data_IF_140982960308
#
_entry.id   IF_140982960308
#
_cell.length_a   1.000
_cell.length_b   1.000
_cell.length_c   1.000
_cell.angle_alpha   90.00
_cell.angle_beta   90.00
_cell.angle_gamma   90.00
#
_symmetry.space_group_name_H-M   'P 1'
#
loop_
_entity.id
_entity.type
_entity.pdbx_description
1 polymer ?
#
# COMPACT_ATOMS: atom_id res chain seq x y z
N UNK A 1 -45.57 -41.34 41.64
CA UNK A 1 -46.23 -40.20 40.62
C UNK A 1 -45.12 -40.00 40.30
N UNK A 2 -44.68 -40.34 39.35
CA UNK A 2 -43.28 -39.62 38.29
C UNK A 2 -43.00 -40.50 37.13
N UNK A 3 -43.20 -40.36 35.68
CA UNK A 3 -43.71 -40.88 34.41
C UNK A 3 -42.20 -40.74 34.13
N UNK A 4 -42.00 -42.47 33.98
CA UNK A 4 -40.69 -42.54 32.75
C UNK A 4 -41.90 -42.72 31.55
N UNK A 5 -40.66 -42.42 30.26
CA UNK A 5 -40.64 -42.88 29.26
C UNK A 5 -39.36 -42.42 28.43
N UNK A 6 -38.40 -43.67 28.48
CA UNK A 6 -38.30 -44.43 27.13
C UNK A 6 -37.06 -44.09 25.80
N UNK A 7 -35.80 -44.38 26.36
CA UNK A 7 -35.19 -45.19 25.21
C UNK A 7 -35.75 -46.27 24.46
N UNK A 8 -34.73 -46.02 23.05
CA UNK A 8 -34.97 -46.98 21.73
C UNK A 8 -36.08 -46.01 20.89
N UNK A 9 -35.57 -45.87 19.82
CA UNK A 9 -35.21 -46.05 18.20
C UNK A 9 -33.74 -46.16 18.16
N UNK A 10 -32.73 -47.25 18.72
CA UNK A 10 -31.92 -47.46 18.24
C UNK A 10 -31.83 -48.59 16.77
N UNK A 11 -30.99 -48.19 15.60
CA UNK A 11 -30.69 -48.63 14.81
C UNK A 11 -31.15 -48.33 13.60
N UNK A 12 -30.71 -47.53 12.54
CA UNK A 12 -30.04 -47.81 11.35
C UNK A 12 -28.62 -47.19 11.06
N UNK A 13 -27.88 -47.19 11.25
CA UNK A 13 -26.93 -47.04 9.86
C UNK A 13 -25.92 -46.26 10.60
N UNK A 14 -24.51 -46.91 11.21
CA UNK A 14 -23.33 -46.09 11.32
C UNK A 14 -22.72 -45.38 9.67
N UNK A 15 -21.74 -44.62 10.22
CA UNK A 15 -20.59 -44.11 9.46
C UNK A 15 -21.12 -43.28 8.83
N UNK A 16 -20.76 -41.71 9.21
CA UNK A 16 -19.74 -40.67 7.94
C UNK A 16 -19.85 -39.72 8.91
N UNK A 17 -18.40 -38.86 9.21
CA UNK A 17 -18.44 -37.01 10.00
C UNK A 17 -17.90 -37.05 11.12
N UNK A 18 -17.24 -38.33 11.67
CA UNK A 18 -16.20 -38.20 12.90
C UNK A 18 -14.97 -37.39 12.05
N UNK A 19 -15.40 -36.29 11.15
CA UNK A 19 -14.28 -35.60 10.14
C UNK A 19 -14.23 -34.36 10.09
N UNK A 20 -14.77 -33.79 10.76
CA UNK A 20 -15.04 -31.62 10.51
C UNK A 20 -14.30 -31.22 11.29
N UNK A 21 -14.17 -32.09 13.15
CA UNK A 21 -13.06 -30.99 13.73
C UNK A 21 -11.53 -31.70 13.92
N UNK A 22 -11.23 -32.15 12.25
CA UNK A 22 -9.95 -32.01 12.34
C UNK A 22 -9.30 -31.32 11.05
N UNK A 23 -10.04 -30.25 10.66
CA UNK A 23 -9.46 -29.43 9.54
C UNK A 23 -9.31 -28.00 9.73
N UNK A 24 -9.77 -27.67 11.03
CA UNK A 24 -9.47 -26.27 11.99
C UNK A 24 -7.76 -26.66 12.70
N UNK A 25 -7.33 -27.58 12.63
CA UNK A 25 -5.95 -27.51 12.99
C UNK A 25 -4.76 -27.36 12.19
N UNK A 26 -4.79 -26.11 11.66
CA UNK A 26 -3.53 -25.75 11.11
C UNK A 26 -2.66 -25.10 11.72
N UNK A 27 -2.25 -25.51 12.78
CA UNK A 27 -0.40 -25.29 13.48
C UNK A 27 -0.79 -23.74 13.49
N UNK A 28 -0.96 -23.01 14.36
CA UNK A 28 -0.31 -22.01 15.68
C UNK A 28 0.64 -23.49 15.99
N UNK A 29 1.49 -23.88 15.30
CA UNK A 29 2.92 -24.81 15.97
C UNK A 29 3.78 -23.61 16.70
N UNK A 30 4.37 -24.09 17.81
CA UNK A 30 4.88 -23.54 18.52
C UNK A 30 6.50 -23.72 17.63
N UNK A 31 6.55 -23.76 16.03
CA UNK A 31 7.17 -24.16 15.04
C UNK A 31 7.73 -22.75 14.27
N UNK A 32 7.51 -21.70 14.87
CA UNK A 32 7.56 -19.88 13.68
C UNK A 32 7.53 -20.48 12.48
N UNK A 33 6.51 -21.24 12.25
CA UNK A 33 5.77 -21.34 10.66
C UNK A 33 4.85 -20.75 10.77
N UNK A 34 4.08 -20.21 9.68
CA UNK A 34 2.98 -19.65 8.99
C UNK A 34 2.38 -20.41 7.44
N UNK A 35 1.19 -20.68 7.79
CA UNK A 35 0.69 -21.69 6.49
C UNK A 35 -0.80 -20.99 6.53
N UNK A 36 -0.56 -20.89 4.97
CA UNK A 36 -2.57 -20.65 4.41
C UNK A 36 -2.55 -21.03 2.67
N UNK A 37 -2.97 -22.00 3.01
CA UNK A 37 -2.79 -22.92 1.79
C UNK A 37 -1.93 -23.03 0.87
N UNK A 38 -1.15 -23.24 0.14
CA UNK A 38 -0.08 -23.01 -0.58
C UNK A 38 1.18 -22.40 -0.29
N UNK A 39 0.78 -21.88 0.40
CA UNK A 39 1.67 -20.19 1.30
C UNK A 39 2.40 -21.04 2.52
N UNK A 40 3.71 -21.66 2.69
CA UNK A 40 4.77 -21.64 3.97
C UNK A 40 5.31 -20.36 4.16
N UNK A 41 5.19 -19.80 5.25
CA UNK A 41 5.93 -18.65 5.58
C UNK A 41 7.00 -18.77 7.34
N UNK A 42 7.97 -19.14 7.29
CA UNK A 42 9.03 -19.38 8.41
C UNK A 42 10.19 -18.44 8.03
N UNK A 43 11.20 -18.10 9.28
CA UNK A 43 11.98 -17.62 9.46
C UNK A 43 13.18 -17.99 8.29
N UNK A 44 12.87 -18.90 7.34
CA UNK A 44 13.73 -18.98 5.68
C UNK A 44 13.22 -18.68 5.08
N UNK A 45 12.12 -18.03 5.13
CA UNK A 45 11.16 -17.32 4.19
C UNK A 45 10.16 -17.78 3.56
N UNK A 46 9.63 -17.34 2.51
CA UNK A 46 8.42 -17.88 1.32
C UNK A 46 8.80 -18.93 1.15
N UNK A 47 8.20 -20.29 1.42
CA UNK A 47 8.15 -21.37 -0.04
C UNK A 47 6.73 -21.94 -0.07
N UNK A 48 6.68 -21.93 -1.29
CA UNK A 48 5.60 -22.36 -2.12
C UNK A 48 5.49 -23.99 -1.74
N UNK A 49 4.46 -24.51 -1.49
CA UNK A 49 4.12 -26.29 -1.31
C UNK A 49 3.65 -26.14 -2.61
N UNK A 50 4.53 -27.28 -3.62
CA UNK A 50 4.85 -27.88 -4.86
C UNK A 50 3.03 -28.42 -4.90
N UNK A 51 2.50 -27.98 -5.30
CA UNK A 51 0.89 -28.44 -6.29
C UNK A 51 1.59 -29.02 -7.09
N UNK A 52 1.32 -30.69 -7.61
CA UNK A 52 0.91 -31.76 -8.85
C UNK A 52 1.22 -30.76 -10.25
N UNK A 53 2.13 -29.55 -10.13
CA UNK A 53 1.90 -29.39 -11.56
C UNK A 53 2.65 -30.14 -12.15
N UNK A 54 2.61 -31.48 -13.37
CA UNK A 54 3.63 -31.77 -14.06
C UNK A 54 3.93 -31.20 -15.03
N UNK A 55 5.34 -30.94 -15.37
CA UNK A 55 5.90 -30.82 -16.67
C UNK A 55 5.86 -29.15 -17.58
N UNK A 56 6.76 -28.38 -17.15
CA UNK A 56 6.86 -27.72 -18.49
C UNK A 56 8.37 -27.37 -18.58
N UNK A 57 9.75 -27.91 -18.89
CA UNK A 57 10.63 -27.20 -19.14
C UNK A 57 10.36 -26.57 -20.30
N UNK A 58 10.68 -25.08 -20.29
CA UNK A 58 10.78 -24.22 -21.67
C UNK A 58 11.18 -23.24 -21.42
N UNK A 59 12.87 -22.83 -21.45
CA UNK A 59 13.37 -22.03 -21.92
C UNK A 59 13.31 -20.57 -21.60
N UNK A 60 13.81 -19.20 -20.92
CA UNK A 60 14.13 -18.15 -20.43
C UNK A 60 15.21 -18.02 -21.08
N UNK A 61 15.40 -16.83 -21.85
CA UNK A 61 17.20 -16.94 -22.84
C UNK A 61 17.29 -15.99 -21.56
N UNK A 62 19.33 -16.50 -21.64
CA UNK A 62 19.95 -15.68 -20.93
C UNK A 62 20.14 -14.67 -21.25
N UNK A 63 20.23 -13.45 -19.92
CA UNK A 63 21.46 -12.05 -20.26
C UNK A 63 20.42 -11.51 -18.30
N UNK A 64 20.47 -11.92 -17.32
CA UNK A 64 20.47 -11.00 -16.67
C UNK A 64 20.99 -12.45 -15.36
N UNK A 65 22.60 -12.44 -14.34
CA UNK A 65 22.68 -12.94 -13.43
C UNK A 65 21.83 -12.08 -12.41
N UNK A 66 21.12 -11.86 -11.94
CA UNK A 66 20.36 -11.50 -10.12
C UNK A 66 21.17 -12.43 -9.75
N UNK A 67 21.55 -12.61 -8.59
CA UNK A 67 22.35 -13.48 -7.69
C UNK A 67 21.37 -13.81 -6.50
N UNK A 68 20.17 -14.71 -7.02
CA UNK A 68 19.60 -15.23 -5.79
C UNK A 68 20.25 -15.63 -4.92
N UNK A 69 20.88 -15.00 -3.98
CA UNK A 69 21.01 -15.15 -2.43
C UNK A 69 19.24 -15.72 -1.53
N UNK A 70 19.23 -16.69 -1.04
CA UNK A 70 17.98 -17.06 -0.12
C UNK A 70 18.79 -16.02 0.84
N UNK A 71 18.09 -14.62 1.11
CA UNK A 71 18.45 -13.67 2.04
C UNK A 71 17.50 -14.02 3.35
N UNK A 72 18.30 -14.93 4.03
CA UNK A 72 17.57 -14.95 5.78
C UNK A 72 17.45 -13.97 6.73
N UNK A 73 16.34 -13.96 7.81
CA UNK A 73 16.19 -12.60 8.46
C UNK A 73 17.58 -12.85 9.71
N UNK A 74 18.40 -14.00 9.75
CA UNK A 74 19.66 -13.73 10.89
C UNK A 74 20.80 -12.99 9.50
N UNK A 75 20.81 -13.21 8.35
CA UNK A 75 21.44 -12.28 7.52
C UNK A 75 21.47 -10.76 7.20
N UNK A 76 20.49 -10.31 7.94
CA UNK A 76 20.20 -9.20 8.02
C UNK A 76 20.47 -8.44 9.25
N UNK A 77 21.21 -7.45 9.30
CA UNK A 77 21.87 -6.51 10.48
C UNK A 77 20.74 -4.80 10.37
N UNK A 78 20.11 -4.68 11.25
CA UNK A 78 19.85 -3.37 12.24
C UNK A 78 20.69 -2.49 12.23
N UNK A 79 20.51 -1.12 11.39
CA UNK A 79 21.39 -0.12 11.66
C UNK A 79 20.56 1.34 11.96
N UNK A 80 19.24 1.14 11.80
CA UNK A 80 18.53 2.01 12.50
C UNK A 80 17.35 2.35 12.34
N UNK A 81 16.44 2.59 13.30
CA UNK A 81 15.12 2.74 12.93
C UNK A 81 14.82 4.36 11.88
N UNK A 82 13.84 3.93 11.03
CA UNK A 82 13.52 5.19 9.90
C UNK A 82 12.13 5.28 10.17
N UNK A 83 11.50 4.28 10.58
CA UNK A 83 9.70 5.16 10.78
C UNK A 83 9.01 4.27 11.90
N UNK A 84 8.36 4.99 12.39
CA UNK A 84 7.15 3.90 13.29
C UNK A 84 5.51 3.90 12.82
N UNK A 85 4.96 3.93 12.22
CA UNK A 85 4.23 3.54 11.22
C UNK A 85 2.63 2.82 11.98
N UNK A 86 1.31 3.20 11.54
CA UNK A 86 0.00 2.51 12.01
C UNK A 86 0.40 0.98 11.40
N UNK A 87 1.19 0.65 10.51
CA UNK A 87 1.30 -1.28 10.51
C UNK A 87 2.60 -1.40 11.12
N UNK A 88 3.16 -0.61 11.57
CA UNK A 88 4.55 -1.51 12.52
C UNK A 88 6.10 -0.42 12.54
N UNK A 89 6.63 -1.26 12.92
CA UNK A 89 8.14 -0.44 12.68
C UNK A 89 8.86 -0.50 11.98
N UNK A 90 9.66 -0.05 11.14
CA UNK A 90 10.46 0.25 9.89
C UNK A 90 12.10 0.25 10.47
N UNK A 91 12.42 -0.07 9.13
CA UNK A 91 13.67 -0.28 9.91
C UNK A 91 14.80 -0.05 8.59
N UNK A 92 15.98 0.55 8.54
CA UNK A 92 16.77 0.53 7.77
C UNK A 92 18.25 -1.23 8.60
N UNK A 93 18.43 -1.46 7.48
CA UNK A 93 18.63 -2.85 7.74
C UNK A 93 19.92 -3.02 6.37
N UNK A 94 21.38 -3.47 6.74
CA UNK A 94 22.18 -4.14 5.89
C UNK A 94 21.96 -5.95 5.51
N UNK A 95 22.30 -6.21 4.58
CA UNK A 95 22.72 -7.50 4.47
C UNK A 95 24.33 -7.36 5.03
N UNK A 96 24.40 -8.61 6.48
CA UNK A 96 26.00 -8.86 6.65
C UNK A 96 27.08 -9.30 5.85
N UNK A 97 26.80 -10.23 4.85
CA UNK A 97 27.82 -10.59 3.90
C UNK A 97 28.11 -9.97 2.53
N UNK A 98 27.44 -9.36 2.31
CA UNK A 98 27.04 -8.43 0.53
C UNK A 98 27.81 -7.16 0.56
N UNK A 99 28.60 -7.27 2.26
CA UNK A 99 29.30 -6.09 2.03
C UNK A 99 28.45 -4.10 2.03
N UNK A 100 28.74 -3.41 2.34
CA UNK A 100 28.08 -1.95 2.73
C UNK A 100 27.33 -1.58 1.31
N UNK A 101 26.92 -2.26 0.34
CA UNK A 101 26.43 -1.84 -0.97
C UNK A 101 24.70 -1.78 -1.02
N UNK A 102 24.29 -2.87 0.07
CA UNK A 102 22.71 -3.21 0.01
C UNK A 102 22.27 -2.72 1.19
N UNK A 103 21.33 -1.88 1.17
CA UNK A 103 20.07 -1.62 2.00
C UNK A 103 19.34 -1.70 1.80
N UNK A 104 18.55 -2.48 2.78
CA UNK A 104 16.96 -2.46 2.54
C UNK A 104 15.98 -1.84 3.46
N UNK A 105 14.83 -1.96 3.52
CA UNK A 105 13.63 -1.41 4.62
C UNK A 105 12.97 -2.62 5.11
N UNK A 106 13.59 -3.24 6.41
CA UNK A 106 12.44 -3.85 7.10
C UNK A 106 11.40 -3.50 7.78
N UNK A 107 9.94 -4.10 7.38
CA UNK A 107 9.04 -3.37 7.99
C UNK A 107 8.33 -4.88 8.86
N UNK A 108 8.64 -4.51 10.02
CA UNK A 108 7.64 -5.65 11.35
C UNK A 108 6.03 -5.17 11.46
N UNK A 109 5.60 -6.07 11.29
CA UNK A 109 3.91 -6.12 11.88
C UNK A 109 4.19 -6.85 12.94
N UNK A 110 3.67 -6.76 14.11
CA UNK A 110 2.92 -7.38 14.90
C UNK A 110 1.49 -8.02 14.56
N UNK A 111 1.13 -9.12 14.51
CA UNK A 111 -0.39 -9.52 14.63
C UNK A 111 -0.38 -9.33 15.84
N UNK A 112 -1.84 -8.94 16.24
CA UNK A 112 -2.93 -9.25 16.80
C UNK A 112 -3.96 -10.49 16.56
N UNK A 113 -4.30 -11.63 17.17
CA UNK A 113 -4.51 -12.69 16.45
C UNK A 113 -5.99 -12.41 15.58
N UNK A 114 -6.03 -11.82 14.66
CA UNK A 114 -7.14 -11.74 13.78
C UNK A 114 -6.62 -12.49 12.23
N UNK A 115 -7.83 -13.81 12.10
CA UNK A 115 -7.37 -14.34 10.74
C UNK A 115 -7.89 -13.31 9.55
N UNK A 116 -8.56 -12.81 9.74
CA UNK A 116 -8.73 -12.00 8.07
C UNK A 116 -7.36 -10.84 7.87
N UNK A 117 -6.57 -10.79 8.96
CA UNK A 117 -5.42 -9.65 8.52
C UNK A 117 -4.61 -10.47 7.88
N UNK A 118 -4.15 -12.32 8.52
CA UNK A 118 -3.35 -12.63 8.06
C UNK A 118 -3.44 -13.38 6.67
N UNK A 119 -4.54 -13.61 5.62
CA UNK A 119 -5.27 -14.19 4.83
C UNK A 119 -4.90 -13.09 3.65
N UNK A 120 -4.53 -11.28 4.29
CA UNK A 120 -4.54 -10.52 3.27
C UNK A 120 -2.55 -9.73 3.35
N UNK A 121 -2.20 -10.37 4.59
CA UNK A 121 -0.51 -9.87 4.42
C UNK A 121 -0.15 -11.19 3.13
N UNK A 122 -0.86 -12.47 3.08
CA UNK A 122 -0.25 -13.46 2.38
C UNK A 122 -0.92 -12.78 0.67
N UNK A 123 -2.25 -12.30 0.40
CA UNK A 123 -2.53 -11.61 -0.57
C UNK A 123 -1.71 -10.37 -1.03
N UNK A 124 -0.88 -9.38 -0.31
CA UNK A 124 0.24 -8.80 -0.88
C UNK A 124 1.46 -9.27 -0.67
N UNK A 125 1.76 -9.99 -0.57
CA UNK A 125 3.20 -11.20 -0.57
C UNK A 125 2.98 -11.84 -1.98
N UNK A 126 2.13 -11.91 -2.69
CA UNK A 126 1.43 -12.85 -3.92
C UNK A 126 1.89 -11.49 -4.59
N UNK A 127 0.87 -10.73 -4.66
CA UNK A 127 1.11 -9.30 -5.53
C UNK A 127 2.70 -8.61 -5.89
N UNK A 128 3.46 -8.63 -4.73
CA UNK A 128 4.61 -8.13 -4.21
C UNK A 128 5.38 -9.16 -5.08
N UNK A 129 5.22 -10.47 -4.78
CA UNK A 129 6.32 -11.51 -5.55
C UNK A 129 6.14 -10.86 -6.80
N UNK A 130 5.53 -10.46 -7.85
CA UNK A 130 5.23 -10.22 -9.24
C UNK A 130 5.27 -9.00 -9.37
N UNK A 131 5.31 -8.02 -7.98
CA UNK A 131 6.15 -6.38 -8.13
C UNK A 131 6.90 -5.97 -8.79
N UNK A 132 7.87 -7.31 -8.83
CA UNK A 132 9.17 -6.81 -9.80
C UNK A 132 9.34 -6.10 -10.99
N UNK A 133 7.59 -6.01 -11.85
CA UNK A 133 7.92 -5.72 -13.23
C UNK A 133 7.73 -4.53 -13.08
N UNK A 134 7.09 -3.09 -11.86
CA UNK A 134 6.82 -2.10 -11.93
C UNK A 134 7.89 -1.31 -11.37
N UNK A 135 8.96 -0.04 -12.39
CA UNK A 135 9.87 0.43 -11.85
C UNK A 135 8.93 1.39 -10.32
N UNK A 136 7.43 1.36 -10.59
CA UNK A 136 6.98 2.72 -9.78
C UNK A 136 6.25 2.05 -8.52
N UNK A 137 6.47 0.65 -7.88
CA UNK A 137 5.92 0.65 -7.15
C UNK A 137 7.42 -0.36 -6.01
N UNK A 138 7.10 0.06 -4.98
CA UNK A 138 8.14 -0.49 -3.95
C UNK A 138 8.45 -2.14 -4.47
N UNK A 139 9.30 -2.60 -4.15
CA UNK A 139 9.62 -4.18 -4.23
C UNK A 139 10.07 -4.72 -2.93
N UNK A 140 8.93 -5.58 -2.61
CA UNK A 140 9.20 -6.70 -1.91
C UNK A 140 10.46 -7.89 -1.95
N UNK A 141 11.42 -7.96 -1.52
CA UNK A 141 12.34 -9.09 -2.15
C UNK A 141 12.17 -10.14 -1.24
N UNK A 142 11.55 -9.67 0.06
CA UNK A 142 11.80 -10.98 1.04
C UNK A 142 10.60 -10.83 1.62
N UNK A 143 10.03 -12.27 2.33
CA UNK A 143 8.93 -12.04 3.66
C UNK A 143 9.57 -12.90 4.77
N UNK A 144 9.19 -12.85 5.67
CA UNK A 144 9.20 -13.56 7.03
C UNK A 144 8.23 -14.14 7.68
N UNK A 145 8.34 -14.80 8.76
CA UNK A 145 6.91 -14.96 9.83
C UNK A 145 7.91 -15.65 11.02
N UNK A 146 7.80 -15.02 11.95
CA UNK A 146 8.59 -15.32 13.37
C UNK A 146 7.79 -14.73 14.54
N UNK A 147 7.53 -15.62 15.32
CA UNK A 147 7.16 -15.26 16.82
C UNK A 147 5.94 -13.89 16.45
N UNK A 148 5.25 -14.56 15.77
CA UNK A 148 3.80 -13.75 15.33
C UNK A 148 3.97 -12.32 15.01
N UNK A 149 5.00 -12.16 14.43
CA UNK A 149 5.35 -11.22 13.19
C UNK A 149 5.71 -11.53 11.96
N UNK A 150 5.10 -10.55 11.32
CA UNK A 150 5.69 -10.37 9.70
C UNK A 150 6.79 -9.65 10.03
N UNK A 151 7.89 -9.78 8.95
CA UNK A 151 9.26 -8.88 8.58
C UNK A 151 8.78 -8.47 7.00
N UNK A 152 9.04 -7.90 6.46
CA UNK A 152 8.88 -8.02 5.16
C UNK A 152 10.25 -7.18 4.50
N UNK A 153 11.15 -7.70 3.86
CA UNK A 153 12.57 -7.00 3.29
C UNK A 153 11.91 -5.99 1.72
N UNK A 154 11.81 -5.22 2.19
CA UNK A 154 11.72 -4.00 0.99
C UNK A 154 12.58 -3.17 0.37
N UNK A 155 12.75 -2.50 -0.96
CA UNK A 155 13.27 -1.40 -1.74
C UNK A 155 13.45 -0.63 -0.63
N UNK A 156 14.96 -0.23 -0.25
CA UNK A 156 15.23 1.35 0.25
C UNK A 156 14.63 2.18 -0.25
N UNK A 157 14.52 3.36 -0.13
CA UNK A 157 14.31 4.49 -0.77
C UNK A 157 14.87 5.67 0.03
N UNK A 158 15.96 6.04 -0.21
CA UNK A 158 16.85 6.40 0.56
C UNK A 158 16.59 8.09 0.69
N UNK A 159 15.63 8.91 0.13
CA UNK A 159 14.98 10.10 0.58
C UNK A 159 13.51 10.18 1.15
N UNK A 160 13.59 9.43 1.61
CA UNK A 160 11.85 8.98 2.65
C UNK A 160 10.91 8.96 1.55
N UNK A 161 9.49 9.46 2.28
CA UNK A 161 8.29 10.11 1.54
C UNK A 161 8.44 11.42 1.16
N UNK A 162 7.04 11.79 0.47
CA UNK A 162 6.80 13.28 0.29
C UNK A 162 6.55 14.23 1.23
N UNK A 163 5.92 13.27 2.53
CA UNK A 163 5.79 13.99 3.48
C UNK A 163 7.09 14.47 4.20
N UNK A 164 8.13 13.40 3.92
CA UNK A 164 9.68 14.30 4.45
C UNK A 164 10.26 14.95 3.67
N UNK A 165 10.20 15.05 2.53
CA UNK A 165 10.10 16.55 1.19
C UNK A 165 9.45 17.60 1.74
N UNK A 166 8.05 17.61 2.02
CA UNK A 166 7.08 18.69 2.33
C UNK A 166 7.46 19.41 3.39
N UNK A 167 8.01 18.78 4.66
CA UNK A 167 8.34 19.06 5.58
C UNK A 167 9.85 20.22 6.11
N UNK A 168 10.97 19.38 4.45
CA UNK A 168 11.87 20.19 4.53
C UNK A 168 11.88 21.04 3.28
N UNK A 169 11.36 21.12 2.54
CA UNK A 169 11.07 22.55 1.47
C UNK A 169 9.82 22.78 1.29
N UNK A 170 9.05 22.76 2.52
CA UNK A 170 7.53 23.30 2.47
C UNK A 170 6.77 23.38 1.08
N UNK A 171 6.87 23.66 -0.05
CA UNK A 171 5.71 23.01 -1.13
C UNK A 171 6.94 22.73 -2.06
N UNK A 172 6.47 22.21 -2.88
CA UNK A 172 6.73 21.50 -4.24
C UNK A 172 6.44 22.36 -5.60
N UNK A 173 6.93 22.70 -6.28
CA UNK A 173 6.75 23.05 -7.45
C UNK A 173 6.46 22.43 -8.64
N UNK A 174 5.43 23.14 -8.84
CA UNK A 174 4.45 22.31 -10.30
C UNK A 174 5.07 21.68 -11.36
N UNK A 175 6.51 21.82 -11.67
CA UNK A 175 7.44 20.88 -12.64
C UNK A 175 7.63 19.70 -11.97
N UNK A 176 8.38 19.94 -10.80
CA UNK A 176 8.70 18.53 -9.98
C UNK A 176 7.24 17.47 -9.56
N UNK A 177 6.16 18.36 -8.93
CA UNK A 177 4.85 17.96 -9.22
C UNK A 177 4.51 16.61 -10.24
N UNK A 178 5.04 17.38 -11.50
CA UNK A 178 4.67 16.78 -12.84
C UNK A 178 5.34 15.19 -12.61
N UNK A 179 6.45 15.70 -12.50
CA UNK A 179 7.46 14.12 -12.54
C UNK A 179 6.61 13.00 -11.69
N UNK A 180 6.46 13.51 -10.81
CA UNK A 180 6.38 12.73 -9.33
C UNK A 180 4.51 12.48 -9.95
N UNK A 181 3.96 12.95 -10.04
CA UNK A 181 2.37 12.11 -10.79
C UNK A 181 2.31 11.17 -11.93
N UNK A 182 3.34 11.68 -12.80
CA UNK A 182 3.92 10.93 -13.47
C UNK A 182 4.08 9.37 -13.36
N UNK A 183 5.23 9.44 -12.35
CA UNK A 183 5.44 8.00 -11.78
C UNK A 183 4.35 7.42 -10.69
N UNK A 184 3.60 8.30 -10.14
CA UNK A 184 2.90 7.10 -9.21
C UNK A 184 1.83 7.45 -10.07
N UNK A 185 1.02 8.06 -11.21
CA UNK A 185 0.59 7.21 -11.88
C UNK A 185 0.33 6.06 -12.71
N UNK A 186 1.66 5.73 -13.34
CA UNK A 186 2.38 4.36 -13.66
C UNK A 186 2.35 3.55 -12.99
N UNK A 187 2.44 3.73 -11.65
CA UNK A 187 2.63 2.94 -10.62
C UNK A 187 0.55 2.32 -10.31
N UNK A 188 -0.04 3.58 -10.73
CA UNK A 188 -1.61 3.08 -10.49
C UNK A 188 -1.82 2.22 -11.70
N UNK A 189 -1.68 2.73 -12.74
CA UNK A 189 -2.11 1.96 -13.86
C UNK A 189 -1.67 0.61 -13.68
N UNK A 190 -0.62 0.15 -13.47
CA UNK A 190 -0.17 -1.31 -13.17
C UNK A 190 -1.26 -1.60 -12.50
N UNK A 191 -1.40 -1.42 -10.95
CA UNK A 191 -2.05 -1.61 -10.37
C UNK A 191 -3.55 -2.12 -10.34
N UNK A 192 -4.01 -0.96 -10.92
CA UNK A 192 -5.59 -0.75 -11.46
C UNK A 192 -5.82 -1.90 -12.50
N UNK A 193 -4.74 -1.98 -13.61
CA UNK A 193 -5.32 -2.62 -15.20
C UNK A 193 -4.58 -3.94 -14.63
N UNK A 194 -3.51 -3.77 -14.88
CA UNK A 194 -2.78 -5.01 -14.62
C UNK A 194 -2.84 -6.16 -13.41
N UNK A 195 -2.95 -5.11 -12.53
CA UNK A 195 -3.13 -6.71 -11.22
C UNK A 195 -4.23 -6.50 -10.50
N UNK A 196 -5.46 -5.67 -10.71
CA UNK A 196 -6.78 -5.24 -10.54
C UNK A 196 -6.72 -5.17 -8.73
N UNK A 197 -5.95 -4.57 -8.25
CA UNK A 197 -5.91 -3.99 -7.06
C UNK A 197 -5.91 -2.36 -6.65
N UNK A 198 -6.74 -2.55 -5.63
CA UNK A 198 -7.00 -0.95 -5.33
C UNK A 198 -6.06 -0.84 -4.25
N UNK A 199 -5.43 0.51 -4.13
CA UNK A 199 -4.23 0.76 -2.98
C UNK A 199 -4.86 1.09 -1.82
N UNK A 200 -5.72 1.84 -1.94
CA UNK A 200 -6.59 2.67 -0.75
C UNK A 200 -5.99 3.34 0.49
N UNK A 201 -5.14 3.69 0.38
CA UNK A 201 -3.68 4.60 0.87
C UNK A 201 -2.91 5.55 0.37
N UNK A 202 -3.81 6.18 -0.64
CA UNK A 202 -2.47 6.95 -1.41
C UNK A 202 -2.23 7.86 -0.47
N UNK A 203 -1.06 8.76 0.17
CA UNK A 203 -0.76 9.74 0.49
C UNK A 203 0.74 10.08 0.86
N UNK A 204 0.82 11.14 0.84
CA UNK A 204 2.29 11.23 1.02
C UNK A 204 3.69 10.87 1.32
N UNK A 205 2.90 10.19 2.65
CA UNK A 205 4.02 9.29 3.65
C UNK A 205 4.15 8.12 3.10
N UNK A 206 3.53 7.68 1.46
CA UNK A 206 3.25 6.19 1.29
C UNK A 206 3.52 6.02 -0.40
N UNK A 207 4.23 7.87 -0.37
CA UNK A 207 5.02 8.12 -2.09
C UNK A 207 6.40 8.59 -1.28
N UNK A 208 7.22 6.93 -2.00
CA UNK A 208 8.71 7.00 -1.49
C UNK A 208 9.51 7.98 -2.60
N UNK A 209 10.59 8.56 -2.16
CA UNK A 209 11.35 8.97 -2.94
C UNK A 209 13.11 8.57 -3.19
N UNK A 210 13.60 8.53 -3.55
CA UNK A 210 15.19 7.97 -3.94
C UNK A 210 16.22 9.15 -4.49
N UNK A 211 17.44 9.03 -4.13
CA UNK A 211 18.49 9.78 -4.78
C UNK A 211 18.97 10.23 -6.45
N UNK A 212 17.99 9.04 -7.00
CA UNK A 212 17.84 8.81 -8.77
C UNK A 212 16.58 9.64 -8.95
N UNK A 213 15.80 10.48 -8.27
CA UNK A 213 14.38 10.71 -8.23
C UNK A 213 13.08 9.84 -9.07
N UNK A 214 13.61 8.55 -8.48
CA UNK A 214 12.90 7.48 -8.61
C UNK A 214 11.43 7.82 -7.78
N UNK A 215 10.39 7.50 -7.65
CA UNK A 215 9.38 8.00 -6.81
C UNK A 215 8.24 6.68 -6.95
N UNK A 216 8.35 6.14 -5.91
CA UNK A 216 7.30 4.26 -6.06
C UNK A 216 6.37 4.37 -4.38
N UNK A 217 4.89 3.83 -5.20
CA UNK A 217 3.96 3.51 -4.23
C UNK A 217 4.54 2.91 -3.37
N UNK A 218 4.62 2.47 -1.78
CA UNK A 218 4.88 1.85 -0.71
C UNK A 218 3.44 1.23 -0.28
N UNK A 219 3.12 0.16 0.53
CA UNK A 219 1.94 0.10 1.73
C UNK A 219 0.24 -0.28 0.90
N UNK A 220 1.31 -0.68 -0.03
CA UNK A 220 -0.03 -0.87 -0.87
C UNK A 220 -1.10 -2.46 -0.36
N UNK A 221 -2.19 -2.75 -0.14
CA UNK A 221 -2.76 -3.80 0.50
C UNK A 221 -2.97 -3.60 2.18
N UNK A 222 -1.96 -2.80 3.03
CA UNK A 222 -1.79 -3.24 4.71
C UNK A 222 -2.73 -2.19 5.12
N UNK A 223 -2.95 -1.53 4.56
CA UNK A 223 -3.58 -0.37 5.40
C UNK A 223 -5.69 -0.57 5.35
N UNK A 224 -5.74 -0.94 4.26
CA UNK A 224 -7.30 -1.44 3.70
C UNK A 224 -8.11 -2.23 4.76
N UNK A 225 -7.35 -2.79 5.62
CA UNK A 225 -7.90 -3.86 6.27
C UNK A 225 -7.64 -3.84 8.01
N UNK A 226 -6.42 -3.29 8.32
CA UNK A 226 -6.01 -2.76 9.31
C UNK A 226 -7.10 -1.86 9.51
N UNK A 227 -7.51 -0.89 8.90
CA UNK A 227 -8.48 0.20 9.18
C UNK A 227 -10.30 -0.66 9.71
N UNK A 228 -10.30 -1.33 9.37
CA UNK A 228 -11.14 -1.93 9.61
C UNK A 228 -11.38 -3.27 10.57
N UNK A 229 -10.18 -3.68 10.92
CA UNK A 229 -9.87 -4.56 12.42
C UNK A 229 -9.53 -4.34 13.48
N UNK A 230 -9.44 -2.47 13.48
CA UNK A 230 -8.53 -2.34 14.57
C UNK A 230 -9.48 -1.12 15.38
N UNK A 231 -10.03 -1.52 15.78
CA UNK A 231 -11.08 -0.84 17.30
C UNK A 231 -10.35 0.70 18.08
N UNK A 232 -9.20 0.89 17.81
CA UNK A 232 -8.61 1.73 18.73
C UNK A 232 -8.40 3.56 17.52
N UNK A 233 -9.23 3.99 18.33
CA UNK A 233 -9.49 5.89 17.78
C UNK A 233 -8.49 6.18 17.70
N UNK A 234 -7.52 6.13 18.59
CA UNK A 234 -6.18 7.38 19.09
C UNK A 234 -5.28 7.61 18.11
N UNK A 235 -4.83 6.87 16.94
CA UNK A 235 -3.98 7.31 16.27
C UNK A 235 -4.08 7.58 15.03
N UNK A 236 -5.93 7.48 14.70
CA UNK A 236 -6.06 6.95 13.37
C UNK A 236 -6.55 8.16 12.63
N UNK A 237 -6.38 9.56 13.38
CA UNK A 237 -6.76 10.93 12.81
C UNK A 237 -6.06 11.69 11.61
N UNK A 238 -4.89 11.17 11.48
CA UNK A 238 -4.42 11.60 10.01
C UNK A 238 -4.15 10.66 8.87
N UNK A 239 -4.93 9.49 8.81
CA UNK A 239 -4.94 8.73 7.75
C UNK A 239 -6.11 8.65 6.83
N UNK A 240 -7.38 9.39 7.38
CA UNK A 240 -8.65 9.57 6.79
C UNK A 240 -8.56 10.76 5.75
N UNK A 241 -7.74 11.76 6.38
CA UNK A 241 -7.77 12.65 5.38
C UNK A 241 -7.79 12.55 3.60
N UNK A 242 -7.01 12.16 3.07
CA UNK A 242 -6.97 11.45 1.86
C UNK A 242 -8.03 10.34 1.17
N UNK A 243 -8.94 10.09 2.08
CA UNK A 243 -10.24 8.79 2.27
C UNK A 243 -11.44 9.60 1.05
N UNK A 244 -11.34 9.11 -0.19
CA UNK A 244 -12.79 9.60 -0.97
C UNK A 244 -14.34 10.07 -0.40
N UNK A 245 -14.69 10.90 -1.27
CA UNK A 245 -16.34 10.92 -0.34
C UNK A 245 -16.96 9.59 -0.56
N UNK A 246 -16.99 8.29 -1.29
CA UNK A 246 -17.76 7.56 -1.61
C UNK A 246 -17.28 6.82 -0.78
N UNK A 247 -16.36 6.61 -0.07
CA UNK A 247 -15.71 5.82 1.22
C UNK A 247 -16.41 6.25 2.23
N UNK A 248 -16.00 7.70 2.68
CA UNK A 248 -16.50 7.69 4.29
C UNK A 248 -18.06 7.71 3.89
N UNK A 249 -19.01 8.07 2.88
CA UNK A 249 -20.18 7.52 2.90
C UNK A 249 -20.79 6.33 3.29
N UNK A 250 -19.57 5.20 2.82
CA UNK A 250 -19.56 3.59 3.02
C UNK A 250 -20.06 3.50 1.79
N UNK A 251 -20.52 3.73 0.75
CA UNK A 251 -20.76 3.32 -0.79
C UNK A 251 -19.89 2.15 -1.51
N UNK A 252 -20.49 1.41 -2.33
CA UNK A 252 -19.27 1.00 -3.54
C UNK A 252 -18.05 2.25 -3.91
N UNK A 253 -16.92 1.54 -3.91
CA UNK A 253 -15.85 1.59 -4.34
C UNK A 253 -14.78 1.46 -5.02
N UNK A 254 -13.98 1.85 -6.04
CA UNK A 254 -13.31 1.26 -7.16
C UNK A 254 -11.90 1.94 -6.83
N UNK A 255 -11.51 1.38 -8.39
CA UNK A 255 -9.87 2.58 -8.12
C UNK A 255 -9.91 3.94 -8.30
N UNK A 256 -11.00 4.43 -8.98
CA UNK A 256 -11.31 6.19 -8.60
C UNK A 256 -11.06 6.23 -7.26
N UNK A 257 -11.03 5.65 -6.05
CA UNK A 257 -10.92 6.26 -4.74
C UNK A 257 -9.32 6.42 -4.76
N UNK A 258 -8.37 5.90 -5.45
CA UNK A 258 -7.05 6.12 -5.12
C UNK A 258 -6.83 7.88 -6.02
N UNK A 259 -7.93 7.99 -6.83
CA UNK A 259 -7.35 9.08 -7.62
C UNK A 259 -7.58 10.38 -7.37
N UNK A 260 -8.73 10.09 -6.18
CA UNK A 260 -9.11 10.98 -5.06
C UNK A 260 -8.24 11.43 -4.09
N UNK A 261 -7.40 10.42 -3.84
CA UNK A 261 -6.26 10.15 -3.07
C UNK A 261 -5.43 10.79 -3.03
N UNK A 262 -4.98 10.36 -4.54
CA UNK A 262 -3.83 10.85 -5.37
C UNK A 262 -3.88 13.01 -5.63
N UNK A 263 -5.00 13.01 -5.81
CA UNK A 263 -5.44 14.75 -6.07
C UNK A 263 -5.10 15.39 -5.11
N UNK A 264 -5.87 15.07 -3.49
CA UNK A 264 -5.43 15.69 -2.00
C UNK A 264 -3.60 15.89 -1.96
N UNK A 265 -3.55 14.39 -2.11
CA UNK A 265 -2.07 14.36 -2.15
C UNK A 265 -1.05 15.24 -2.71
N UNK A 266 -1.21 15.70 -4.10
CA UNK A 266 -0.73 16.30 -5.15
C UNK A 266 -1.01 17.70 -4.45
N UNK A 267 -2.09 18.11 -4.44
CA UNK A 267 -2.78 19.92 -3.79
C UNK A 267 -1.96 19.72 -2.55
N UNK A 268 -1.87 19.18 -1.39
CA UNK A 268 -1.00 19.39 -0.24
C UNK A 268 -0.11 19.94 -0.85
N UNK A 269 0.97 18.65 -1.46
CA UNK A 269 2.50 19.31 -1.67
C UNK A 269 2.62 20.31 -2.42
N UNK A 270 2.10 20.87 -3.47
CA UNK A 270 1.37 22.25 -4.03
C UNK A 270 1.87 23.24 -3.10
N UNK A 271 0.44 23.64 -2.05
CA UNK A 271 0.40 24.07 -1.36
C UNK A 271 0.86 24.64 -0.09
N UNK A 272 1.62 23.17 -0.18
CA UNK A 272 2.55 22.90 1.65
C UNK A 272 1.84 22.55 2.79
N UNK A 273 0.31 22.60 2.38
CA UNK A 273 -0.89 22.17 3.56
C UNK A 273 -1.89 21.50 3.12
N UNK A 274 -2.81 20.37 4.15
CA UNK A 274 -3.54 19.83 3.79
C UNK A 274 -4.91 20.87 3.10
N UNK A 275 -5.79 20.38 1.99
CA UNK A 275 -6.29 21.22 1.48
C UNK A 275 -7.72 21.61 2.19
N UNK A 276 -7.99 21.20 3.26
CA UNK A 276 -9.09 21.43 3.99
C UNK A 276 -8.89 22.24 5.28
N UNK A 277 -7.39 22.34 5.57
CA UNK A 277 -7.19 23.52 6.77
C UNK A 277 -7.10 24.68 6.21
N UNK A 278 -7.79 25.57 6.15
CA UNK A 278 -8.34 27.09 6.16
C UNK A 278 -6.67 27.72 6.24
N UNK A 279 -6.15 28.67 5.97
CA UNK A 279 -5.19 29.08 5.67
C UNK A 279 -5.26 30.29 7.23
N UNK A 280 -6.24 30.93 7.08
CA UNK A 280 -6.61 31.65 8.61
C UNK A 280 -6.70 31.03 10.11
N UNK A 281 -7.75 30.13 10.02
CA UNK A 281 -8.02 29.74 11.04
C UNK A 281 -7.18 28.30 12.10
N UNK A 282 -5.72 28.77 12.14
CA UNK A 282 -4.98 27.87 12.92
C UNK A 282 -4.53 27.59 14.40
N UNK A 283 -5.68 28.66 14.58
CA UNK A 283 -6.16 27.90 16.29
C UNK A 283 -6.75 27.11 16.57
N UNK A 284 -7.92 26.77 15.35
CA UNK A 284 -8.74 25.37 15.86
C UNK A 284 -8.63 24.58 14.40
N UNK A 285 -8.10 23.84 14.57
CA UNK A 285 -8.13 23.17 13.21
C UNK A 285 -9.52 21.62 13.59
N UNK A 286 -10.32 21.63 12.46
CA UNK A 286 -11.54 21.00 12.20
C UNK A 286 -11.10 19.51 12.99
N UNK A 287 -11.99 19.25 14.02
CA UNK A 287 -12.61 17.87 14.35
C UNK A 287 -12.28 16.97 12.80
N UNK A 288 -12.21 15.90 13.55
CA UNK A 288 -12.20 14.68 12.46
C UNK A 288 -13.76 14.43 11.92
N UNK A 289 -14.67 14.52 12.78
CA UNK A 289 -15.88 14.18 11.83
C UNK A 289 -16.37 15.56 11.23
N UNK A 290 -16.25 16.92 11.74
CA UNK A 290 -16.13 18.63 10.65
C UNK A 290 -15.16 17.84 9.76
N UNK A 291 -14.15 17.63 9.46
CA UNK A 291 -13.21 17.29 7.95
C UNK A 291 -13.67 16.15 7.24
N UNK A 292 -14.83 15.23 7.73
CA UNK A 292 -15.41 13.75 7.12
C UNK A 292 -16.63 14.81 6.42
N UNK A 293 -17.08 15.37 7.23
CA UNK A 293 -18.22 16.03 6.94
C UNK A 293 -18.09 16.94 5.19
N UNK A 294 -16.98 18.10 5.77
CA UNK A 294 -16.62 18.60 4.40
C UNK A 294 -16.26 18.11 3.34
N UNK A 295 -15.14 16.74 3.57
CA UNK A 295 -15.15 15.80 2.23
C UNK A 295 -16.75 15.52 1.73
N UNK A 296 -17.12 14.83 2.42
CA UNK A 296 -18.90 14.62 1.52
C UNK A 296 -19.69 15.85 1.26
N UNK A 297 -20.12 16.72 2.03
CA UNK A 297 -20.90 18.16 1.48
C UNK A 297 -20.23 18.93 1.49
N UNK A 298 -18.83 19.81 1.44
CA UNK A 298 -18.76 20.66 1.07
C UNK A 298 -18.22 20.41 -0.44
N UNK A 299 -17.80 22.13 -1.17
CA UNK A 299 -17.50 21.40 -2.76
C UNK A 299 -15.46 21.25 -2.43
N UNK A 300 -15.21 20.38 -3.21
CA UNK A 300 -13.98 19.59 -3.92
C UNK A 300 -13.16 20.68 -3.42
N UNK A 301 -12.00 21.13 -2.65
CA UNK A 301 -10.88 21.70 -2.97
C UNK A 301 -9.98 21.88 -4.73
N UNK A 302 -9.93 23.02 -4.47
CA UNK A 302 -9.13 23.48 -6.36
C UNK A 302 -8.01 23.99 -5.51
N UNK A 303 -6.84 23.98 -6.97
CA UNK A 303 -5.73 24.39 -7.19
C UNK A 303 -6.24 26.00 -7.33
N UNK A 304 -5.37 27.02 -6.84
CA UNK A 304 -5.30 28.27 -6.66
C UNK A 304 -5.02 29.28 -8.09
N UNK A 305 -5.65 29.56 -8.71
CA UNK A 305 -5.87 29.64 -10.18
C UNK A 305 -4.78 31.04 -10.48
N UNK A 306 -4.11 31.48 -9.84
CA UNK A 306 -3.66 32.69 -9.29
C UNK A 306 -2.04 32.08 -8.99
N UNK A 307 -2.51 31.34 -9.13
CA UNK A 307 -0.77 30.57 -8.41
C UNK A 307 -0.33 29.21 -9.41
N UNK A 308 -1.28 28.75 -10.01
CA UNK A 308 -0.90 27.21 -10.69
C UNK A 308 -1.34 27.62 -11.73
N UNK A 309 -0.74 26.64 -13.02
CA UNK A 309 -1.37 26.82 -14.30
C UNK A 309 -2.17 26.17 -14.21
N UNK A 310 -3.18 26.09 -15.73
CA UNK A 310 -4.53 25.98 -15.97
C UNK A 310 -4.30 24.15 -16.03
N UNK A 311 -3.43 23.99 -16.84
CA UNK A 311 -2.97 22.22 -16.53
C UNK A 311 -3.18 21.22 -15.46
N UNK A 312 -2.37 22.42 -14.38
CA UNK A 312 -2.20 22.03 -12.98
C UNK A 312 -4.11 21.95 -12.42
N UNK A 313 -4.55 22.79 -12.42
CA UNK A 313 -5.69 23.38 -12.25
C UNK A 313 -7.12 22.52 -12.21
N UNK A 314 -7.00 21.88 -13.88
CA UNK A 314 -7.66 20.77 -14.55
C UNK A 314 -7.07 19.49 -14.45
N UNK A 315 -5.94 19.27 -13.57
CA UNK A 315 -5.59 17.91 -13.80
C UNK A 315 -6.16 17.95 -11.89
N UNK A 316 -5.89 18.44 -11.11
CA UNK A 316 -6.58 18.76 -9.49
C UNK A 316 -8.23 18.48 -9.74
N UNK A 317 -8.84 19.62 -10.29
CA UNK A 317 -10.09 19.39 -11.03
C UNK A 317 -10.52 17.75 -10.99
N UNK A 318 -10.15 17.36 -11.94
CA UNK A 318 -10.15 15.99 -12.89
C UNK A 318 -10.14 14.47 -11.71
N UNK A 319 -9.11 14.96 -10.55
CA UNK A 319 -9.11 13.92 -9.95
C UNK A 319 -10.29 14.16 -8.95
N UNK A 320 -10.00 15.38 -8.25
CA UNK A 320 -11.04 15.85 -6.84
C UNK A 320 -12.80 15.95 -7.35
N UNK A 321 -13.33 14.88 -8.61
CA UNK A 321 -14.25 14.85 -9.14
C UNK A 321 -15.45 13.97 -7.84
N UNK A 322 -16.16 14.55 -7.18
CA UNK A 322 -16.63 13.83 -5.87
C UNK A 322 -17.69 12.66 -6.27
N UNK A 323 -18.03 12.99 -7.72
CA UNK A 323 -18.53 11.50 -8.66
C UNK A 323 -17.95 10.94 -8.77
N UNK A 324 -17.82 9.38 -8.13
CA UNK A 324 -16.61 8.57 -9.06
C UNK A 324 -17.20 8.18 -10.24
N UNK A 325 -17.69 7.96 -11.04
CA UNK A 325 -18.05 7.77 -12.36
C UNK A 325 -17.23 9.39 -13.24
N UNK A 326 -17.21 10.38 -12.98
CA UNK A 326 -17.25 11.42 -13.64
C UNK A 326 -15.58 11.34 -12.80
N UNK A 327 -14.72 10.73 -11.71
CA UNK A 327 -13.57 11.32 -11.86
C UNK A 327 -12.72 10.48 -12.72
N UNK A 328 -11.79 11.19 -13.66
CA UNK A 328 -10.80 10.60 -14.52
C UNK A 328 -10.17 9.59 -14.00
N UNK A 329 -10.03 8.31 -14.63
CA UNK A 329 -8.89 7.05 -14.72
C UNK A 329 -7.39 7.53 -14.21
N UNK A 330 -7.07 6.34 -13.81
CA UNK A 330 -5.31 6.53 -14.00
C UNK A 330 -4.36 6.49 -15.16
N UNK A 331 -5.08 5.86 -16.02
CA UNK A 331 -4.91 5.73 -17.28
C UNK A 331 -5.40 7.17 -17.84
N UNK A 332 -6.46 7.84 -18.08
CA UNK A 332 -7.14 8.60 -18.74
C UNK A 332 -6.14 9.77 -18.19
N UNK A 333 -5.92 10.14 -16.91
CA UNK A 333 -4.51 11.12 -16.49
C UNK A 333 -3.38 10.61 -16.82
N UNK A 334 -2.62 9.92 -16.96
CA UNK A 334 -1.57 9.76 -17.91
C UNK A 334 -2.01 9.95 -18.95
N UNK A 335 -1.89 9.94 -19.54
CA UNK A 335 -2.20 9.94 -21.18
C UNK A 335 -2.79 11.70 -21.50
N UNK A 336 -3.72 12.33 -20.38
CA UNK A 336 -4.09 13.88 -21.51
C UNK A 336 -3.11 14.94 -21.32
N UNK A 337 -3.53 15.49 -22.25
CA UNK A 337 -2.68 16.67 -22.77
C UNK A 337 -2.35 17.66 -21.83
N UNK A 338 -2.94 17.69 -20.49
CA UNK A 338 -3.05 18.22 -19.57
C UNK A 338 -1.13 18.11 -18.89
N UNK A 339 -1.18 17.03 -18.89
CA UNK A 339 -0.19 16.30 -18.24
C UNK A 339 1.32 16.27 -19.69
N UNK A 340 1.39 16.16 -20.57
CA UNK A 340 1.65 15.92 -22.00
C UNK A 340 2.19 17.78 -22.04
N UNK A 341 2.06 18.65 -21.78
CA UNK A 341 2.25 20.18 -21.68
C UNK A 341 3.17 20.38 -20.60
N UNK A 342 2.89 20.00 -19.92
CA UNK A 342 3.45 20.48 -18.44
C UNK A 342 5.19 19.83 -18.37
N UNK A 343 5.25 18.33 -19.04
CA UNK A 343 6.57 17.99 -19.12
C UNK A 343 7.20 18.61 -20.53
N UNK A 344 6.31 18.68 -21.48
CA UNK A 344 7.28 19.10 -22.76
C UNK A 344 7.59 20.80 -22.64
N UNK A 345 7.19 21.58 -21.99
CA UNK A 345 7.72 22.91 -22.08
C UNK A 345 9.02 23.31 -20.74
N UNK A 346 9.21 22.01 -20.41
CA UNK A 346 10.56 22.15 -19.28
C UNK A 346 11.75 21.16 -19.18
N UNK A 347 11.04 20.22 -20.47
CA UNK A 347 12.53 19.56 -21.12
C UNK A 347 13.21 20.75 -22.44
N UNK A 348 12.72 21.26 -22.87
CA UNK A 348 13.63 22.57 -24.04
C UNK A 348 14.15 23.42 -22.87
N UNK A 349 14.14 23.59 -21.08
CA UNK A 349 14.72 24.85 -20.63
C UNK A 349 16.08 24.05 -20.09
N UNK A 350 16.21 22.66 -19.77
CA UNK A 350 16.89 21.42 -19.40
C UNK A 350 18.36 21.26 -20.14
N UNK A 351 17.89 21.34 -21.63
CA UNK A 351 19.14 21.54 -22.43
C UNK A 351 19.77 23.14 -22.70
N UNK A 352 19.57 24.23 -21.94
CA UNK A 352 20.55 25.14 -21.97
C UNK A 352 21.45 25.88 -20.43
N UNK A 353 21.50 25.04 -19.66
CA UNK A 353 21.99 25.56 -17.99
C UNK A 353 23.60 24.55 -18.06
#
# INVERSE_FOLDING_TARGET
MVKLNRLQCDQLVNLSQFSLFLIAHILLTASGTFHDGDFLLNQKGLKLTPINVLEKNQFLPSDCKELDFEITAEDLETMRVIGKGSSGVVQLVRHKWVGNVHFYELQVIQMNIQEKIRKQIVQELKINQASSQCPHVVVCYHSFYHNGAFSLVLEYMDRGSLVDVIRQVKTILEPYLSVVCKQVLQGLVYLHNERHVIHRDIKPSNLLVNHKGEVKISDFGVSASLASSMGQRDTFVGTYNYMSPERISGSTYDYSSDIWSLGMSVLECAIGRFPYLESEDQQNPPSFYELLAAIVESPPPTAPSDQFSPEFCSFITACLQKDPPARASSLDLLVSNAYSRVTTLFFSLGNNI
#
